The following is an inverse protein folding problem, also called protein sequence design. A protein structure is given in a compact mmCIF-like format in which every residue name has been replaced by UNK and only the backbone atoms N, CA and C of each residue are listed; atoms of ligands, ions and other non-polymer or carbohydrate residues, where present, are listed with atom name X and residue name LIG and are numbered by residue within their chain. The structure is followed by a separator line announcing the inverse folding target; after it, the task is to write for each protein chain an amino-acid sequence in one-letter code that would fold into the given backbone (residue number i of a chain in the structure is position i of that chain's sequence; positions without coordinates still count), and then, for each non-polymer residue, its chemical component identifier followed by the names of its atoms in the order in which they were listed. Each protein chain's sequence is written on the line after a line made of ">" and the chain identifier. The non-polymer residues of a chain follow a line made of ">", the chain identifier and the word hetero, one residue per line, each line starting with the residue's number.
data_IF_913804370833
#
_entry.id   IF_913804370833
#
_cell.length_a   1.000
_cell.length_b   1.000
_cell.length_c   1.000
_cell.angle_alpha   90.00
_cell.angle_beta   90.00
_cell.angle_gamma   90.00
#
_symmetry.space_group_name_H-M   'P 1'
#
loop_
_entity.id
_entity.type
_entity.pdbx_description
1 polymer ?
#
# COMPACT_ATOMS: atom_id res chain seq x y z
N UNK A 1 27.12 -16.00 -6.96
CA UNK A 1 27.67 -14.54 -7.24
C UNK A 1 26.36 -14.06 -7.37
N UNK A 2 26.30 -13.65 -6.08
CA UNK A 2 25.49 -12.42 -5.08
C UNK A 2 26.40 -11.57 -5.42
N UNK A 3 25.67 -10.47 -6.14
CA UNK A 3 26.56 -9.30 -6.31
C UNK A 3 25.83 -8.03 -5.09
N UNK A 4 27.03 -7.72 -4.25
CA UNK A 4 26.77 -6.81 -3.13
C UNK A 4 26.36 -5.40 -3.67
N UNK A 5 25.47 -4.53 -3.56
CA UNK A 5 25.19 -3.31 -3.91
C UNK A 5 23.42 -2.82 -3.64
N UNK A 6 23.46 -1.97 -2.64
CA UNK A 6 22.45 -1.19 -2.63
C UNK A 6 22.00 -1.57 -1.31
N UNK A 7 22.36 -0.68 0.22
CA UNK A 7 21.35 -0.89 0.91
C UNK A 7 20.20 -0.72 0.72
N UNK A 8 18.59 -0.55 1.39
CA UNK A 8 17.67 -0.68 1.06
C UNK A 8 17.30 0.91 2.02
N UNK A 9 18.02 1.61 2.24
CA UNK A 9 17.84 3.11 2.65
C UNK A 9 18.23 3.80 1.76
N UNK A 10 19.00 3.32 0.80
CA UNK A 10 20.02 4.46 -0.64
C UNK A 10 18.35 3.62 -1.56
N UNK A 11 17.61 3.01 -1.55
CA UNK A 11 16.92 2.63 -2.48
C UNK A 11 15.65 3.03 -2.42
N UNK A 12 15.53 3.59 -0.87
CA UNK A 12 14.48 4.62 -0.34
C UNK A 12 14.69 5.94 0.58
N UNK A 13 14.93 7.00 -0.31
CA UNK A 13 16.02 8.13 0.51
C UNK A 13 15.07 8.77 0.89
N UNK A 14 13.53 8.88 0.11
CA UNK A 14 12.66 9.39 1.03
C UNK A 14 11.96 8.47 2.31
N UNK A 15 12.21 7.06 2.08
CA UNK A 15 11.23 6.14 3.51
C UNK A 15 10.08 6.24 2.90
N UNK A 16 9.84 5.86 1.79
CA UNK A 16 8.13 5.90 1.24
C UNK A 16 7.87 4.45 1.55
N UNK A 17 8.58 3.21 1.70
CA UNK A 17 8.36 2.06 2.09
C UNK A 17 8.26 1.55 3.26
N UNK A 18 9.37 2.40 4.09
CA UNK A 18 9.46 2.34 5.49
C UNK A 18 8.16 3.14 5.85
N UNK A 19 7.86 3.50 5.71
CA UNK A 19 6.70 4.42 5.92
C UNK A 19 5.44 3.40 5.81
N UNK A 20 5.52 3.02 4.87
CA UNK A 20 3.95 2.30 4.70
C UNK A 20 3.66 1.08 4.89
N UNK A 21 4.80 0.33 5.59
CA UNK A 21 4.76 -0.82 6.31
C UNK A 21 4.22 -0.37 7.84
N UNK A 22 4.53 0.76 7.97
CA UNK A 22 4.18 1.08 9.49
C UNK A 22 2.98 2.00 10.11
N UNK A 23 2.41 2.22 8.53
CA UNK A 23 1.07 2.87 8.42
C UNK A 23 0.14 1.64 8.59
N UNK A 24 -0.38 1.94 9.77
CA UNK A 24 -2.29 0.74 9.82
C UNK A 24 -3.06 1.06 8.96
N UNK A 25 -3.51 0.25 8.49
CA UNK A 25 -4.85 0.25 7.93
C UNK A 25 -4.93 1.06 6.01
N UNK A 26 -3.37 1.03 5.73
CA UNK A 26 -3.20 1.25 4.41
C UNK A 26 -3.88 -0.14 3.40
N UNK A 27 -4.54 0.55 2.36
CA UNK A 27 -4.96 -0.77 1.11
C UNK A 27 -3.98 -0.56 0.05
N UNK A 28 -4.51 -1.50 -0.85
CA UNK A 28 -3.44 -2.35 -1.79
C UNK A 28 -3.41 -0.69 -2.97
N UNK A 29 -4.47 -0.08 -3.13
CA UNK A 29 -4.58 1.27 -3.64
C UNK A 29 -3.87 2.38 -3.45
N UNK A 30 -3.55 2.62 -2.08
CA UNK A 30 -2.74 3.45 -1.65
C UNK A 30 -0.97 3.15 -1.57
N UNK A 31 -0.77 1.91 -1.32
CA UNK A 31 0.42 1.30 -1.58
C UNK A 31 0.87 1.12 -3.06
N UNK A 32 0.17 1.15 -4.18
CA UNK A 32 0.37 1.41 -5.39
C UNK A 32 0.42 2.81 -5.82
N UNK A 33 -0.20 3.98 -5.53
CA UNK A 33 -0.21 5.15 -5.36
C UNK A 33 1.56 5.63 -4.68
N UNK A 34 2.01 4.92 -3.74
CA UNK A 34 3.36 5.37 -2.82
C UNK A 34 4.17 4.81 -3.56
N UNK A 35 3.90 3.39 -4.30
CA UNK A 35 4.80 2.90 -4.90
C UNK A 35 5.17 3.46 -6.85
N UNK A 36 3.83 3.98 -7.02
CA UNK A 36 4.38 4.87 -7.83
C UNK A 36 4.94 6.20 -8.20
N UNK A 37 4.69 6.77 -7.07
CA UNK A 37 6.00 8.37 -6.31
C UNK A 37 7.07 7.77 -6.23
N UNK A 38 7.33 6.98 -5.83
CA UNK A 38 8.91 6.55 -5.66
C UNK A 38 9.19 5.90 -7.41
N UNK A 39 8.81 5.12 -7.85
CA UNK A 39 8.58 4.99 -9.34
C UNK A 39 9.46 6.16 -10.46
N UNK A 40 8.40 7.26 -9.69
CA UNK A 40 8.81 8.49 -10.51
C UNK A 40 9.71 9.35 -10.27
N UNK A 41 10.22 9.07 -8.61
CA UNK A 41 11.25 9.92 -8.30
C UNK A 41 12.67 8.77 -9.17
N UNK A 42 12.72 7.76 -9.14
CA UNK A 42 13.66 7.12 -9.62
C UNK A 42 14.28 7.97 -10.94
N UNK A 43 15.81 7.61 -11.20
CA UNK A 43 16.39 8.46 -12.77
C UNK A 43 16.12 7.19 -13.29
N UNK A 44 16.12 7.86 -14.50
CA UNK A 44 15.67 6.71 -15.90
C UNK A 44 16.58 5.81 -15.79
N UNK A 45 18.24 5.47 -15.56
CA UNK A 45 18.98 4.49 -15.69
C UNK A 45 18.52 3.59 -14.27
N UNK A 46 17.74 3.90 -13.51
CA UNK A 46 17.65 3.19 -12.18
C UNK A 46 17.20 1.44 -12.44
N UNK A 47 17.53 0.51 -12.00
CA UNK A 47 17.43 -0.91 -12.27
C UNK A 47 16.30 -0.95 -11.05
N UNK A 48 15.07 -0.46 -11.34
CA UNK A 48 13.79 -0.69 -10.71
C UNK A 48 13.41 -2.20 -10.49
N UNK A 49 13.85 -3.14 -11.25
CA UNK A 49 13.49 -4.38 -10.97
C UNK A 49 14.59 -5.41 -10.00
N UNK A 50 15.82 -4.63 -9.69
CA UNK A 50 16.95 -5.15 -8.66
C UNK A 50 16.49 -3.82 -7.33
N UNK A 51 16.22 -3.11 -7.71
CA UNK A 51 15.85 -2.37 -6.29
C UNK A 51 14.18 -3.32 -5.35
N UNK A 52 13.26 -3.38 -6.78
CA UNK A 52 12.11 -3.66 -5.84
C UNK A 52 12.49 -5.65 -5.19
N UNK A 53 13.65 -5.96 -5.65
CA UNK A 53 13.95 -7.88 -5.14
C UNK A 53 14.73 -7.34 -3.98
N UNK A 54 15.40 -6.26 -3.89
CA UNK A 54 16.25 -6.20 -2.66
C UNK A 54 14.93 -5.57 -1.52
N UNK A 55 14.04 -4.66 -1.68
CA UNK A 55 13.17 -4.41 -0.47
C UNK A 55 12.39 -5.63 -0.66
N UNK A 56 11.83 -6.34 -1.00
CA UNK A 56 11.02 -7.22 -1.09
C UNK A 56 11.63 -8.52 -0.33
N UNK A 57 13.32 -8.77 -0.55
CA UNK A 57 14.27 -9.50 0.65
C UNK A 57 14.20 -8.85 1.64
N UNK A 58 13.93 -7.57 2.09
CA UNK A 58 13.93 -7.15 3.44
C UNK A 58 12.95 -6.81 4.42
N UNK A 59 12.11 -6.39 3.67
CA UNK A 59 10.43 -6.51 3.98
C UNK A 59 9.81 -7.66 3.79
N UNK A 60 9.63 -8.45 2.74
CA UNK A 60 8.54 -9.21 2.59
C UNK A 60 8.43 -10.74 3.70
N UNK A 61 9.97 -10.85 4.45
CA UNK A 61 9.79 -11.81 5.34
C UNK A 61 9.27 -11.41 6.75
N UNK A 62 9.10 -10.21 6.94
CA UNK A 62 8.42 -9.05 7.97
C UNK A 62 7.10 -8.93 8.06
N UNK A 63 6.84 -9.25 6.92
CA UNK A 63 5.44 -8.58 6.63
C UNK A 63 4.89 -9.09 5.42
N UNK A 64 4.35 -10.53 5.26
CA UNK A 64 3.98 -10.78 3.95
C UNK A 64 3.05 -11.45 3.76
N UNK A 65 1.61 -10.83 4.76
CA UNK A 65 0.27 -10.47 4.29
C UNK A 65 0.30 -9.01 4.43
N UNK A 66 0.96 -7.83 4.53
CA UNK A 66 1.14 -6.45 4.02
C UNK A 66 0.93 -6.11 2.64
N UNK A 67 -0.07 -5.46 2.23
CA UNK A 67 -0.61 -4.68 1.10
C UNK A 67 0.52 -4.67 0.17
N UNK A 68 1.15 -3.60 0.76
CA UNK A 68 3.07 -3.13 -0.05
C UNK A 68 3.46 -4.18 -0.46
N UNK A 69 3.99 -5.06 0.48
CA UNK A 69 4.91 -6.76 0.15
C UNK A 69 3.91 -7.12 -1.41
N UNK A 70 2.45 -7.62 -1.44
CA UNK A 70 2.11 -7.60 -2.52
C UNK A 70 2.24 -6.52 -3.82
N UNK A 71 1.84 -5.72 -3.91
CA UNK A 71 2.44 -4.74 -4.52
C UNK A 71 4.01 -4.95 -5.21
N UNK A 72 5.17 -5.08 -4.44
CA UNK A 72 6.13 -4.52 -4.66
C UNK A 72 6.25 -6.40 -5.72
N UNK A 73 5.83 -7.44 -5.03
CA UNK A 73 5.60 -8.94 -5.69
C UNK A 73 5.22 -8.46 -6.96
N UNK A 74 3.58 -7.94 -7.54
CA UNK A 74 3.39 -7.68 -8.52
C UNK A 74 4.09 -6.55 -9.66
N UNK A 75 4.56 -5.60 -9.18
CA UNK A 75 5.89 -4.71 -9.75
C UNK A 75 7.01 -5.30 -10.46
N UNK A 76 7.47 -6.77 -9.63
CA UNK A 76 8.50 -7.25 -10.08
C UNK A 76 8.36 -8.31 -11.84
N UNK A 77 6.24 -8.87 -11.22
CA UNK A 77 6.05 -9.85 -12.56
C UNK A 77 5.08 -9.21 -13.10
N UNK A 78 5.15 -7.76 -13.35
CA UNK A 78 4.62 -6.37 -14.03
C UNK A 78 5.15 -5.98 -14.77
N UNK A 79 6.20 -6.14 -15.32
CA UNK A 79 7.34 -4.95 -15.84
C UNK A 79 6.79 -4.74 -17.36
N UNK A 80 5.53 -5.60 -17.69
CA UNK A 80 5.20 -5.43 -19.10
C UNK A 80 3.62 -4.66 -19.14
N UNK A 81 4.02 -2.94 -19.03
CA UNK A 81 3.10 -2.11 -19.62
C UNK A 81 2.20 -1.53 -18.97
N UNK A 82 2.25 0.17 -18.72
CA UNK A 82 0.39 0.71 -17.85
C UNK A 82 -0.77 0.26 -18.57
N UNK A 83 -1.53 -0.62 -18.90
CA UNK A 83 -2.65 -1.41 -19.19
C UNK A 83 -3.59 0.21 -18.56
N UNK A 84 -3.93 1.18 -19.26
CA UNK A 84 -4.75 2.25 -18.63
C UNK A 84 -5.94 1.78 -18.60
N UNK A 85 -6.40 1.31 -17.59
CA UNK A 85 -7.60 1.16 -16.80
C UNK A 85 -8.13 2.26 -16.39
N UNK A 86 -9.07 3.60 -17.49
CA UNK A 86 -9.56 4.42 -16.74
C UNK A 86 -10.36 4.08 -16.06
N UNK A 87 -11.06 4.34 -14.74
CA UNK A 87 -11.99 4.28 -14.26
C UNK A 87 -11.50 4.12 -12.73
N UNK A 88 -10.99 5.23 -12.11
CA UNK A 88 -11.22 5.68 -10.33
C UNK A 88 -12.39 6.34 -10.20
N UNK A 89 -13.18 5.08 -10.60
CA UNK A 89 -14.93 4.89 -9.63
C UNK A 89 -14.88 3.82 -9.06
N UNK A 90 -14.72 4.28 -8.04
CA UNK A 90 -15.26 3.11 -6.76
C UNK A 90 -14.89 4.01 -5.51
N UNK A 91 -15.69 4.78 -5.22
CA UNK A 91 -16.02 5.30 -3.71
C UNK A 91 -16.89 4.64 -3.23
N UNK A 92 -17.87 4.16 -2.12
CA UNK A 92 -17.38 4.74 -1.04
C UNK A 92 -17.48 3.33 0.45
N UNK A 93 -16.95 3.28 1.42
CA UNK A 93 -17.31 3.85 2.99
C UNK A 93 -16.62 3.46 3.81
N UNK A 94 -16.54 3.76 5.28
CA UNK A 94 -16.88 2.95 6.37
C UNK A 94 -17.26 4.45 7.42
N UNK A 95 -18.72 4.66 7.97
CA UNK A 95 -18.95 5.26 8.90
C UNK A 95 -18.09 5.49 9.86
N UNK A 96 -17.68 6.06 10.63
CA UNK A 96 -17.69 5.83 12.25
C UNK A 96 -18.34 6.35 12.90
N UNK A 97 -18.79 5.26 13.60
CA UNK A 97 -19.44 4.86 15.09
C UNK A 97 -20.77 5.54 14.86
N UNK A 98 -21.91 4.21 15.25
CA UNK A 98 -22.86 4.35 15.86
C UNK A 98 -22.62 3.97 16.95
N UNK A 99 -22.88 5.06 18.16
CA UNK A 99 -22.46 4.93 19.60
C UNK A 99 -23.85 5.55 20.12
N UNK A 100 -24.62 4.58 20.85
CA UNK A 100 -25.64 5.53 21.50
C UNK A 100 -27.00 4.74 21.92
N UNK A 101 -26.43 3.30 22.24
CA UNK A 101 -27.82 2.92 23.37
C UNK A 101 -28.54 4.09 24.24
N UNK A 102 -29.91 3.82 24.16
CA UNK A 102 -30.72 4.79 25.03
C UNK A 102 -32.02 3.98 24.67
N UNK A 103 -32.23 3.19 25.69
CA UNK A 103 -33.72 2.73 25.87
C UNK A 103 -34.62 3.94 26.50
N UNK A 104 -35.86 3.75 26.68
CA UNK A 104 -36.96 4.58 27.67
C UNK A 104 -38.01 5.40 27.32
N UNK A 105 -39.37 4.97 27.24
CA UNK A 105 -40.55 5.24 27.29
C UNK A 105 -41.81 6.30 26.69
N UNK A 106 -42.42 5.78 26.70
CA UNK A 106 -43.67 6.03 26.29
C UNK A 106 -44.51 4.76 25.95
N UNK A 107 -45.69 4.08 26.57
CA UNK A 107 -46.93 4.02 26.87
C UNK A 107 -47.35 5.54 26.50
N UNK A 108 -48.23 5.18 25.69
CA UNK A 108 -50.06 5.50 25.62
C UNK A 108 -50.96 4.10 24.62
N UNK A 109 -51.95 3.69 25.19
CA UNK A 109 -53.07 3.46 24.67
C UNK A 109 -53.96 4.16 24.53
N UNK A 110 -54.96 3.77 23.33
CA UNK A 110 -56.10 4.39 23.06
C UNK A 110 -56.38 4.52 21.37
N UNK A 111 -57.72 4.02 21.00
CA UNK A 111 -58.68 3.57 21.76
C UNK A 111 -59.88 2.44 20.59
#
# INVERSE_FOLDING_TARGET
>A
MTKPSAEPASLDPKGLFREAYRIEGLDASQCRSIFLDWALSAPMDFDTDAALSTLLAQYGPQFPDHPMTQVLCDGLSGGARPKRRGGWRSRPREPLTDLGSGQSSGQNGES
#
